data_IF_096035702037
#
_entry.id   IF_096035702037
#
_cell.length_a   1.000
_cell.length_b   1.000
_cell.length_c   1.000
_cell.angle_alpha   90.00
_cell.angle_beta   90.00
_cell.angle_gamma   90.00
#
_symmetry.space_group_name_H-M   'P 1'
#
loop_
_entity.id
_entity.type
_entity.pdbx_description
1 polymer ?
#
# COMPACT_ATOMS: atom_id res chain seq x y z
N UNK A 1 6.85 12.76 18.45
CA UNK A 1 5.93 12.19 17.33
C UNK A 1 5.89 11.19 16.86
N UNK A 2 5.39 10.05 17.19
CA UNK A 2 5.22 8.86 16.21
C UNK A 2 4.46 8.86 15.27
N UNK A 3 4.87 8.65 13.98
CA UNK A 3 3.97 9.02 12.90
C UNK A 3 3.56 7.76 12.09
N UNK A 4 2.26 7.26 13.00
CA UNK A 4 1.62 6.19 12.51
C UNK A 4 0.77 6.50 11.66
N UNK A 5 0.62 5.85 10.43
CA UNK A 5 -0.32 5.65 9.43
C UNK A 5 -0.95 4.72 9.20
N UNK A 6 -2.31 4.62 9.60
CA UNK A 6 -3.38 3.46 9.55
C UNK A 6 -4.43 3.29 8.21
N UNK A 7 -3.79 2.61 7.06
CA UNK A 7 -4.92 2.68 5.97
C UNK A 7 -5.29 1.13 5.85
N UNK A 8 -6.53 1.06 6.04
CA UNK A 8 -7.18 -0.35 5.69
C UNK A 8 -7.84 0.01 4.31
N UNK A 9 -7.87 -0.98 3.54
CA UNK A 9 -8.52 -1.01 2.15
C UNK A 9 -9.73 -1.79 2.20
N UNK A 10 -10.57 -1.04 2.54
CA UNK A 10 -12.24 -1.17 2.14
C UNK A 10 -12.65 -0.43 1.10
N UNK A 11 -13.13 -1.55 0.17
CA UNK A 11 -13.68 -1.12 -1.37
C UNK A 11 -15.43 -0.30 -0.81
N UNK A 12 -15.35 1.01 -1.09
CA UNK A 12 -16.25 1.46 -0.90
C UNK A 12 -17.58 1.29 -2.36
N UNK A 13 -17.21 0.31 -3.01
CA UNK A 13 -17.81 0.01 -4.25
C UNK A 13 -18.60 -0.61 -3.88
N UNK A 14 -20.45 -0.50 -4.11
CA UNK A 14 -21.88 -1.23 -4.63
C UNK A 14 -21.32 -1.87 -6.30
N UNK A 15 -20.20 -1.55 -6.86
CA UNK A 15 -19.76 -2.12 -7.99
C UNK A 15 -18.89 -3.42 -7.74
N UNK A 16 -19.20 -4.52 -8.60
CA UNK A 16 -18.97 -6.03 -8.10
C UNK A 16 -17.16 -6.42 -8.42
N UNK A 17 -17.30 -5.95 -10.11
CA UNK A 17 -16.08 -5.87 -10.20
C UNK A 17 -14.71 -5.22 -9.83
N UNK A 18 -15.05 -4.26 -8.85
CA UNK A 18 -14.23 -3.12 -8.36
C UNK A 18 -13.71 -4.39 -7.02
N UNK A 19 -14.42 -5.06 -6.64
CA UNK A 19 -14.13 -5.85 -5.43
C UNK A 19 -13.31 -7.20 -6.01
N UNK A 20 -13.59 -7.65 -7.52
CA UNK A 20 -12.84 -8.49 -7.74
C UNK A 20 -11.57 -7.90 -8.21
N UNK A 21 -11.21 -7.07 -8.50
CA UNK A 21 -9.77 -6.21 -8.15
C UNK A 21 -8.90 -6.29 -7.42
N UNK A 22 -9.93 -6.29 -6.31
CA UNK A 22 -9.47 -5.51 -4.91
C UNK A 22 -9.14 -6.88 -3.68
N UNK A 23 -9.84 -8.30 -4.48
CA UNK A 23 -9.74 -9.56 -3.60
C UNK A 23 -9.12 -10.79 -3.84
N UNK A 24 -7.94 -10.41 -4.82
CA UNK A 24 -7.20 -11.57 -4.67
C UNK A 24 -7.08 -12.41 -3.81
N UNK A 25 -6.43 -13.54 -3.73
CA UNK A 25 -6.28 -14.54 -2.25
C UNK A 25 -4.68 -13.78 -2.13
N UNK A 26 -4.76 -13.66 -0.87
CA UNK A 26 -3.46 -12.65 -0.31
C UNK A 26 -3.71 -11.71 -0.81
N UNK A 27 -4.59 -10.76 -0.62
CA UNK A 27 -5.14 -9.47 -0.97
C UNK A 27 -4.68 -8.97 0.12
N UNK A 28 -3.69 -7.39 0.45
CA UNK A 28 -3.53 -6.54 1.35
C UNK A 28 -4.80 -6.26 1.92
N UNK A 29 -4.91 -6.72 3.37
CA UNK A 29 -6.32 -5.70 4.29
C UNK A 29 -5.77 -4.87 4.60
N UNK A 30 -4.72 -4.30 4.98
CA UNK A 30 -4.75 -2.96 5.35
C UNK A 30 -3.12 -2.88 5.45
N UNK A 31 -2.22 -1.52 5.19
CA UNK A 31 -1.07 -1.20 5.07
C UNK A 31 -1.07 -0.01 6.62
N UNK A 32 -0.03 -0.67 7.48
CA UNK A 32 0.10 0.29 8.67
C UNK A 32 1.73 0.63 8.45
N UNK A 33 2.19 1.99 8.82
CA UNK A 33 3.32 2.78 8.89
C UNK A 33 3.45 3.26 10.72
N UNK A 34 4.82 2.15 10.58
CA UNK A 34 5.08 2.34 12.01
C UNK A 34 6.55 2.34 12.14
N UNK A 35 6.79 3.63 13.13
CA UNK A 35 8.86 3.77 13.38
C UNK A 35 9.38 3.79 12.27
N UNK A 36 8.53 4.27 10.90
CA UNK A 36 9.39 4.43 9.37
C UNK A 36 9.03 3.02 8.60
N UNK A 37 8.88 2.10 9.37
CA UNK A 37 8.19 0.63 8.70
C UNK A 37 7.35 0.66 8.03
N UNK A 38 6.88 0.09 6.84
CA UNK A 38 5.78 0.00 6.19
C UNK A 38 5.84 -1.43 6.37
N UNK A 39 4.39 -2.04 6.87
CA UNK A 39 3.89 -3.48 7.15
C UNK A 39 2.71 -3.50 6.50
N UNK A 40 2.68 -4.92 5.82
CA UNK A 40 1.24 -5.29 5.24
C UNK A 40 0.55 -6.26 5.79
N UNK A 41 -0.51 -6.24 6.57
CA UNK A 41 -1.52 -6.64 7.01
C UNK A 41 -2.20 -7.86 5.71
N UNK A 42 -2.67 -8.93 5.52
CA UNK A 42 -3.17 -9.63 4.97
C UNK A 42 -4.24 -10.50 5.30
N UNK A 43 -6.05 -10.71 4.40
CA UNK A 43 -6.76 -11.16 5.10
C UNK A 43 -6.65 -12.56 5.43
N UNK A 44 -5.85 -13.38 5.39
CA UNK A 44 -5.10 -14.14 6.24
C UNK A 44 -4.64 -14.06 8.02
N UNK A 45 -4.81 -12.88 8.36
CA UNK A 45 -4.43 -12.54 9.73
C UNK A 45 -3.42 -12.23 10.00
N UNK A 46 -2.19 -12.24 8.99
CA UNK A 46 -0.75 -12.62 9.05
C UNK A 46 -0.69 -11.05 8.74
N UNK A 47 0.95 -10.07 9.66
CA UNK A 47 1.43 -8.86 9.14
C UNK A 47 2.60 -9.55 9.05
N UNK A 48 3.26 -8.66 7.95
CA UNK A 48 4.62 -8.61 7.69
C UNK A 48 5.31 -7.30 7.28
N UNK A 49 6.46 -6.92 7.89
CA UNK A 49 7.40 -5.77 6.98
C UNK A 49 7.26 -5.60 5.88
N UNK A 50 7.05 -4.93 5.05
CA UNK A 50 7.37 -4.81 3.63
C UNK A 50 7.78 -3.22 2.88
N UNK A 51 8.76 -3.56 1.91
CA UNK A 51 9.23 -2.50 1.29
C UNK A 51 8.26 -2.16 0.12
N UNK A 52 8.22 -0.70 -0.45
CA UNK A 52 8.13 -0.72 -1.46
C UNK A 52 8.83 -0.45 -2.59
N UNK A 53 8.94 -1.07 -3.75
CA UNK A 53 9.68 -1.28 -4.59
C UNK A 53 9.78 -0.07 -5.24
N UNK A 54 10.80 0.32 -6.61
CA UNK A 54 10.76 1.33 -7.71
C UNK A 54 9.37 1.26 -8.63
N UNK A 55 9.36 0.27 -8.62
CA UNK A 55 8.18 0.21 -9.88
C UNK A 55 7.14 0.63 -9.38
N UNK A 56 6.57 1.05 -8.37
CA UNK A 56 5.59 1.62 -8.01
C UNK A 56 5.26 2.68 -8.44
N UNK A 57 3.90 3.25 -8.58
CA UNK A 57 3.35 4.25 -9.16
C UNK A 57 2.51 5.21 -8.20
N UNK A 58 3.21 6.39 -8.06
CA UNK A 58 2.24 7.19 -6.86
C UNK A 58 1.45 8.51 -7.43
N UNK A 59 0.12 8.49 -7.89
CA UNK A 59 -0.92 9.35 -8.20
C UNK A 59 -0.96 9.81 -7.58
N UNK A 60 -2.12 11.18 -7.45
CA UNK A 60 -3.08 12.16 -6.76
C UNK A 60 -4.41 11.32 -6.12
N UNK A 61 -4.71 10.34 -7.26
CA UNK A 61 -5.96 9.58 -6.85
C UNK A 61 -5.69 7.61 -6.97
N UNK A 62 -4.90 7.70 -7.82
CA UNK A 62 -4.56 5.91 -8.04
C UNK A 62 -2.91 5.69 -7.78
N UNK A 63 -3.26 5.30 -6.55
CA UNK A 63 -1.59 4.69 -5.95
C UNK A 63 -1.09 2.80 -6.58
N UNK A 64 -0.55 2.71 -7.28
CA UNK A 64 0.09 1.23 -7.62
C UNK A 64 0.86 0.82 -6.87
N UNK A 65 1.34 0.41 -5.43
CA UNK A 65 2.49 0.44 -4.59
C UNK A 65 2.65 -1.59 -5.10
N UNK A 66 3.79 -1.77 -5.77
CA UNK A 66 4.50 -2.58 -5.43
C UNK A 66 5.55 -3.33 -4.65
N UNK A 67 4.97 -4.07 -3.39
CA UNK A 67 5.78 -3.99 -2.22
C UNK A 67 6.23 -5.40 -1.89
N UNK A 68 7.08 -5.83 -1.40
CA UNK A 68 7.66 -6.94 -1.67
C UNK A 68 8.18 -7.25 0.22
N UNK A 69 7.77 -8.47 0.84
CA UNK A 69 8.24 -8.84 1.87
C UNK A 69 9.53 -9.06 1.97
N UNK A 70 10.58 -8.61 3.27
CA UNK A 70 11.48 -8.72 3.85
C UNK A 70 11.83 -9.99 3.70
N UNK A 71 10.96 -11.00 4.01
CA UNK A 71 11.73 -12.24 3.74
C UNK A 71 11.69 -12.53 2.81
N UNK A 72 12.39 -13.14 2.32
CA UNK A 72 12.98 -13.26 0.68
C UNK A 72 11.86 -14.59 0.17
N UNK A 73 11.10 -14.79 0.92
CA UNK A 73 10.14 -16.32 0.64
C UNK A 73 8.98 -16.05 -1.21
N UNK A 74 8.76 -14.64 -0.34
CA UNK A 74 7.37 -14.33 -1.05
C UNK A 74 7.77 -13.38 -2.25
N UNK A 75 7.45 -13.38 -3.68
CA UNK A 75 7.49 -12.64 -4.48
C UNK A 75 6.71 -11.38 -4.33
N UNK A 76 7.01 -10.47 -5.26
CA UNK A 76 6.28 -9.07 -4.93
C UNK A 76 4.71 -9.18 -5.33
N UNK A 77 4.09 -8.35 -4.59
CA UNK A 77 2.68 -8.04 -4.39
C UNK A 77 2.54 -6.58 -4.70
N UNK A 78 0.97 -6.69 -5.49
CA UNK A 78 1.00 -5.52 -5.95
C UNK A 78 -0.68 -5.13 -5.71
N UNK A 79 -0.33 -3.86 -4.59
CA UNK A 79 -1.35 -3.25 -3.77
C UNK A 79 -1.90 -1.66 -4.29
N UNK A 80 -3.35 -1.81 -4.73
CA UNK A 80 -3.97 -0.70 -5.79
C UNK A 80 -4.42 -0.11 -4.53
N UNK A 81 -4.19 1.31 -4.48
CA UNK A 81 -5.38 2.57 -3.66
C UNK A 81 -5.98 3.42 -4.12
N UNK A 82 -7.10 3.25 -4.15
CA UNK A 82 -7.90 4.57 -5.61
C UNK A 82 -8.98 5.62 -4.37
N UNK A 83 -8.79 6.14 -4.92
CA UNK A 83 -9.85 7.58 -4.27
C UNK A 83 -10.11 8.49 -5.18
N UNK A 84 -11.17 8.18 -6.32
CA UNK A 84 -11.58 8.83 -7.03
C UNK A 84 -13.15 9.41 -6.56
N UNK A 85 -13.48 9.21 -5.34
CA UNK A 85 -14.44 10.12 -5.02
C UNK A 85 -15.37 8.91 -4.19
N UNK A 86 -16.49 9.11 -3.20
CA UNK A 86 -17.38 8.69 -2.33
C UNK A 86 -17.55 6.77 -2.72
N UNK A 87 -18.19 7.05 -4.39
CA UNK A 87 -18.47 6.10 -4.65
C UNK A 87 -17.32 5.06 -5.53
N UNK A 88 -16.26 5.33 -5.50
CA UNK A 88 -14.86 4.86 -6.26
C UNK A 88 -13.58 5.28 -5.44
N UNK A 89 -13.69 4.35 -3.99
CA UNK A 89 -12.62 4.66 -3.42
C UNK A 89 -12.23 3.21 -2.49
N UNK A 90 -11.24 2.83 -2.33
CA UNK A 90 -10.95 1.66 -1.29
C UNK A 90 -10.50 2.07 0.30
N UNK A 91 -10.02 3.03 0.34
CA UNK A 91 -9.12 4.02 1.32
C UNK A 91 -9.80 5.28 2.03
N UNK A 92 -9.17 5.39 3.09
CA UNK A 92 -9.53 6.46 3.45
C UNK A 92 -8.90 7.93 2.90
N UNK A 93 -9.30 8.97 2.71
CA UNK A 93 -8.72 9.87 2.03
C UNK A 93 -7.46 10.54 2.72
N UNK A 94 -8.07 11.30 4.32
CA UNK A 94 -6.99 11.55 4.74
C UNK A 94 -5.62 10.77 4.72
N UNK A 95 -5.87 9.23 5.19
CA UNK A 95 -4.59 8.21 5.83
C UNK A 95 -3.85 8.14 4.34
N UNK A 96 -4.84 7.70 3.08
CA UNK A 96 -4.30 7.84 1.80
C UNK A 96 -3.28 9.08 1.41
N UNK A 97 -3.52 10.06 2.04
CA UNK A 97 -2.89 11.26 1.41
C UNK A 97 -1.80 11.46 2.35
N UNK A 98 -1.74 10.92 3.59
CA UNK A 98 -0.43 10.52 4.72
C UNK A 98 0.28 10.10 4.44
N UNK A 99 0.08 8.57 3.72
CA UNK A 99 0.85 7.30 3.08
C UNK A 99 1.42 7.93 2.05
N UNK A 100 0.71 8.43 1.16
CA UNK A 100 1.55 9.46 -0.40
C UNK A 100 2.62 9.91 0.13
N UNK A 101 2.09 10.78 0.81
CA UNK A 101 3.33 12.19 1.08
C UNK A 101 4.51 11.64 1.87
N UNK A 102 4.33 10.10 2.40
CA UNK A 102 5.83 9.56 3.50
C UNK A 102 6.24 9.26 1.99
N UNK A 103 5.25 8.29 1.50
CA UNK A 103 5.75 7.41 0.15
C UNK A 103 7.05 8.52 -0.79
N UNK A 104 6.64 9.81 -0.84
CA UNK A 104 7.05 10.28 -2.22
C UNK A 104 8.77 10.65 -1.04
N UNK A 105 8.18 11.56 0.79
CA UNK A 105 9.67 12.03 1.13
C UNK A 105 10.83 10.35 1.62
N UNK A 106 10.37 9.61 1.72
CA UNK A 106 10.96 8.15 1.67
C UNK A 106 11.54 7.43 0.13
N UNK A 107 11.26 7.85 -0.77
CA UNK A 107 11.35 7.86 -2.44
C UNK A 107 12.71 8.21 -2.24
N UNK A 108 13.12 9.65 -2.18
CA UNK A 108 14.33 11.11 -2.28
C UNK A 108 15.23 10.05 -1.40
N UNK A 109 14.98 9.45 -0.25
CA UNK A 109 16.22 9.39 0.91
C UNK A 109 16.49 7.30 0.94
N UNK A 110 16.09 6.70 -0.63
CA UNK A 110 16.77 5.77 -0.49
C UNK A 110 17.61 5.34 -1.20
N UNK A 111 19.06 5.35 -0.56
CA UNK A 111 20.42 4.79 -1.07
C UNK A 111 20.06 4.25 -2.52
N UNK A 112 20.67 4.77 -3.63
CA UNK A 112 20.95 3.64 -4.72
C UNK A 112 21.90 2.49 -4.13
N UNK A 113 21.00 1.32 -3.95
CA UNK A 113 21.65 0.18 -4.23
C UNK A 113 21.94 -0.37 -5.56
N UNK A 114 23.17 0.68 -6.66
CA UNK A 114 23.89 0.34 -7.69
C UNK A 114 24.12 -1.17 -7.60
N UNK A 115 23.42 -2.07 -8.22
CA UNK A 115 23.82 -3.33 -8.36
C UNK A 115 25.07 -3.13 -9.69
N UNK A 116 25.93 -3.49 -9.34
CA UNK A 116 27.00 -3.74 -10.51
C UNK A 116 27.24 -4.71 -11.27
#
# INVERSE_FOLDING_TARGET
MSNRIKLRLRPSATHQWLRSILRGVNSVAELTLEQDQLHAYFDSGISYPVFVTGESRIGPRLTLLKIRASDTRSGSRLVVLANFGPEFRNVDPTEFRRLRMWLRLGQSNRPLVSNT
#
